data_IF_720053306222
#
_entry.id   IF_720053306222
#
_cell.length_a   1.000
_cell.length_b   1.000
_cell.length_c   1.000
_cell.angle_alpha   90.00
_cell.angle_beta   90.00
_cell.angle_gamma   90.00
#
_symmetry.space_group_name_H-M   'P 1'
#
loop_
_entity.id
_entity.type
_entity.pdbx_description
1 polymer ?
#
# COMPACT_ATOMS: atom_id res chain seq x y z
N UNK A 1 12.72 -3.68 18.58
CA UNK A 1 11.99 -4.95 18.26
C UNK A 1 10.91 -4.08 16.93
N UNK A 2 11.05 -5.19 16.16
CA UNK A 2 10.08 -4.76 14.75
C UNK A 2 9.21 -3.93 15.03
N UNK A 3 8.14 -3.99 15.91
CA UNK A 3 6.63 -3.56 16.36
C UNK A 3 7.47 -2.02 16.65
N UNK A 4 8.32 -1.77 17.33
CA UNK A 4 8.48 -0.29 18.01
C UNK A 4 9.20 0.26 16.66
N UNK A 5 9.52 -0.22 15.66
CA UNK A 5 10.03 0.54 14.44
C UNK A 5 9.45 1.10 13.81
N UNK A 6 8.34 0.39 13.43
CA UNK A 6 6.86 0.65 12.16
C UNK A 6 5.58 0.21 12.57
N UNK A 7 4.54 1.42 12.11
CA UNK A 7 3.21 1.40 12.38
C UNK A 7 3.19 0.66 11.12
N UNK A 8 2.19 -0.48 10.97
CA UNK A 8 1.77 -1.56 10.52
C UNK A 8 0.09 -1.07 10.40
N UNK A 9 -0.46 -0.81 9.20
CA UNK A 9 -2.00 -0.85 8.70
C UNK A 9 -2.25 -1.50 7.68
N UNK A 10 -3.23 -1.72 7.55
CA UNK A 10 -4.14 -2.57 6.44
C UNK A 10 -5.88 -1.68 6.45
N UNK A 11 -5.86 -2.10 4.77
CA UNK A 11 -7.93 -2.03 4.56
C UNK A 11 -8.48 -3.01 4.89
N UNK A 12 -9.68 -2.41 5.27
CA UNK A 12 -10.96 -3.86 5.97
C UNK A 12 -12.14 -3.46 4.80
N UNK A 13 -12.42 -4.56 4.54
CA UNK A 13 -13.20 -4.70 3.32
C UNK A 13 -13.67 -5.02 1.91
N UNK A 14 -12.16 -4.91 1.62
CA UNK A 14 -11.76 -4.91 -0.20
C UNK A 14 -12.26 -6.82 -0.09
N UNK A 15 -11.97 -7.51 0.47
CA UNK A 15 -11.71 -9.07 0.63
C UNK A 15 -12.78 -9.39 1.39
N UNK A 16 -14.02 -8.85 1.77
CA UNK A 16 -15.40 -8.83 2.10
C UNK A 16 -15.57 -10.22 2.54
N UNK A 17 -15.87 -11.18 3.95
CA UNK A 17 -16.03 -11.94 4.20
C UNK A 17 -17.37 -12.80 4.35
N UNK A 18 -17.89 -12.50 3.34
CA UNK A 18 -19.65 -13.11 2.94
C UNK A 18 -19.37 -13.38 1.43
N UNK A 19 -20.20 -14.53 1.45
CA UNK A 19 -20.50 -15.33 0.24
C UNK A 19 -20.64 -14.36 -1.20
N UNK A 20 -20.24 -13.88 -2.14
CA UNK A 20 -20.74 -12.88 -3.12
C UNK A 20 -21.34 -13.91 -4.69
N UNK A 21 -22.30 -13.36 -5.43
CA UNK A 21 -22.97 -14.19 -6.00
C UNK A 21 -22.30 -14.51 -7.40
N UNK A 22 -21.16 -13.20 -7.54
CA UNK A 22 -20.48 -13.13 -8.84
C UNK A 22 -18.92 -12.26 -8.31
N UNK A 23 -18.32 -13.38 -9.15
CA UNK A 23 -16.61 -12.96 -8.90
C UNK A 23 -15.92 -14.40 -9.36
N UNK A 24 -14.94 -14.18 -9.04
CA UNK A 24 -13.97 -15.99 -8.47
C UNK A 24 -14.52 -16.28 -7.37
N UNK A 25 -14.84 -17.98 -7.24
CA UNK A 25 -15.10 -18.55 -6.40
C UNK A 25 -13.66 -18.76 -5.32
N UNK A 26 -12.98 -18.80 -5.80
CA UNK A 26 -11.51 -18.61 -5.26
C UNK A 26 -10.92 -17.66 -4.40
N UNK A 27 -11.59 -16.42 -4.44
CA UNK A 27 -11.50 -15.25 -3.89
C UNK A 27 -11.96 -15.15 -3.09
N UNK A 28 -11.86 -14.06 -1.86
CA UNK A 28 -12.76 -13.37 -0.78
C UNK A 28 -13.15 -11.78 -1.30
N UNK A 29 -14.21 -11.97 -1.45
CA UNK A 29 -14.37 -10.26 -1.97
C UNK A 29 -13.82 -9.90 -3.57
N UNK A 30 -12.94 -8.95 -3.29
CA UNK A 30 -12.07 -8.89 -4.57
C UNK A 30 -10.68 -9.09 -4.47
N UNK A 31 -10.26 -10.20 -3.56
CA UNK A 31 -9.49 -11.41 -3.34
C UNK A 31 -8.04 -10.75 -2.59
N UNK A 32 -8.12 -9.52 -2.16
CA UNK A 32 -7.13 -8.51 -1.50
C UNK A 32 -7.59 -7.29 -0.39
N UNK A 33 -6.63 -7.48 0.06
CA UNK A 33 -6.23 -6.26 1.23
C UNK A 33 -5.09 -5.53 1.19
N UNK A 34 -5.17 -4.00 1.21
CA UNK A 34 -3.67 -2.99 1.32
C UNK A 34 -3.48 -2.71 2.67
N UNK A 35 -2.06 -3.16 2.67
CA UNK A 35 -1.08 -3.57 3.54
C UNK A 35 -0.18 -2.16 3.45
N UNK A 36 0.49 -1.32 4.98
CA UNK A 36 1.25 -0.19 4.76
C UNK A 36 2.01 -0.84 6.00
N UNK A 37 3.64 -0.26 6.09
CA UNK A 37 4.39 -0.39 6.93
C UNK A 37 4.95 1.14 7.17
N UNK A 38 4.56 2.06 8.07
CA UNK A 38 5.26 2.90 8.35
C UNK A 38 6.56 3.43 9.19
N UNK A 39 7.69 3.61 8.84
CA UNK A 39 8.67 3.65 9.74
C UNK A 39 8.48 4.98 10.74
N UNK A 40 8.41 4.52 11.84
CA UNK A 40 8.54 5.17 13.24
C UNK A 40 9.23 6.12 13.62
N UNK A 41 10.34 6.11 13.38
CA UNK A 41 11.96 6.59 13.73
C UNK A 41 11.50 8.46 13.19
N UNK A 42 11.87 9.01 13.42
CA UNK A 42 11.94 10.56 13.65
C UNK A 42 10.48 11.01 12.88
N UNK A 43 9.46 10.10 13.05
CA UNK A 43 8.06 10.88 13.19
C UNK A 43 7.58 11.99 14.14
N UNK A 44 7.33 13.46 13.44
CA UNK A 44 6.91 13.95 15.02
C UNK A 44 5.64 14.20 15.87
N UNK A 45 4.71 13.72 15.31
CA UNK A 45 3.21 13.15 15.56
C UNK A 45 2.93 11.63 15.15
N UNK A 46 3.40 10.94 15.33
CA UNK A 46 2.90 9.20 14.96
C UNK A 46 1.51 9.04 15.09
N UNK A 47 0.76 9.47 15.54
CA UNK A 47 -0.68 9.34 16.20
C UNK A 47 -1.39 10.13 14.71
N UNK A 48 -1.12 11.07 14.62
CA UNK A 48 -1.86 11.91 13.59
C UNK A 48 -1.29 11.00 12.20
N UNK A 49 0.15 10.36 11.95
CA UNK A 49 0.78 10.27 10.65
C UNK A 49 -0.56 9.08 10.09
N UNK A 50 -0.83 7.96 11.34
CA UNK A 50 -1.53 6.75 11.34
C UNK A 50 -3.03 7.23 10.81
N UNK A 51 -3.41 8.11 11.29
CA UNK A 51 -4.79 9.07 10.74
C UNK A 51 -4.74 8.79 9.09
N UNK A 52 -3.44 9.84 8.98
CA UNK A 52 -3.57 10.37 7.79
C UNK A 52 -3.08 9.30 7.00
N UNK A 53 -2.59 8.16 7.01
CA UNK A 53 -2.25 6.64 6.24
C UNK A 53 -3.73 6.11 6.17
N UNK A 54 -4.23 5.60 7.28
CA UNK A 54 -5.86 5.09 7.18
C UNK A 54 -6.82 5.92 6.07
N UNK A 55 -6.07 7.53 6.01
CA UNK A 55 -7.39 8.13 5.01
C UNK A 55 -6.29 7.83 3.42
N UNK A 56 -5.58 7.53 3.66
CA UNK A 56 -4.76 7.21 2.06
C UNK A 56 -5.12 5.60 1.76
N UNK A 57 -5.25 5.03 2.78
CA UNK A 57 -5.46 3.55 2.53
C UNK A 57 -7.13 3.51 1.97
N UNK A 58 -8.09 4.33 2.30
CA UNK A 58 -9.49 4.29 2.01
C UNK A 58 -9.67 4.66 0.75
N UNK A 59 -9.07 6.14 0.79
CA UNK A 59 -8.79 6.80 -0.75
C UNK A 59 -8.13 5.72 -1.98
N UNK A 60 -7.63 5.20 -1.51
CA UNK A 60 -6.55 3.64 -2.67
C UNK A 60 -7.44 2.75 -2.95
N UNK A 61 -8.16 2.72 -1.97
CA UNK A 61 -9.43 1.40 -1.43
C UNK A 61 -10.96 1.89 -2.46
N UNK A 62 -10.62 2.93 -2.29
CA UNK A 62 -11.69 3.80 -3.18
C UNK A 62 -11.56 3.63 -4.63
N UNK A 63 -10.21 3.70 -5.14
CA UNK A 63 -10.30 3.33 -6.66
C UNK A 63 -10.37 1.97 -6.79
N UNK A 64 -10.35 0.62 -6.15
CA UNK A 64 -11.31 -0.67 -6.41
C UNK A 64 -12.57 -0.52 -6.38
N UNK A 65 -13.14 0.09 -5.34
CA UNK A 65 -14.56 0.05 -5.14
C UNK A 65 -15.22 0.52 -6.59
N UNK A 66 -14.84 2.09 -6.90
CA UNK A 66 -15.14 2.92 -8.12
C UNK A 66 -14.98 2.29 -9.06
N UNK A 67 -13.75 1.57 -9.54
CA UNK A 67 -13.45 1.59 -10.77
C UNK A 67 -13.35 0.25 -11.09
N UNK A 68 -13.47 -0.75 -10.60
CA UNK A 68 -12.48 -2.11 -10.28
C UNK A 68 -11.55 -2.55 -10.52
N UNK A 69 -10.77 -1.81 -10.15
CA UNK A 69 -9.43 -1.83 -10.46
C UNK A 69 -8.73 -2.37 -9.57
N UNK A 70 -7.80 -3.92 -9.13
CA UNK A 70 -7.85 -4.40 -8.25
C UNK A 70 -5.92 -4.64 -8.34
N UNK A 71 -5.25 -4.27 -7.26
CA UNK A 71 -3.71 -4.21 -6.80
C UNK A 71 -3.45 -5.52 -7.06
N UNK A 72 -2.25 -5.59 -7.53
CA UNK A 72 -1.80 -7.00 -7.88
C UNK A 72 0.06 -6.51 -7.42
N UNK A 73 0.85 -7.16 -6.41
CA UNK A 73 2.17 -7.02 -6.82
C UNK A 73 3.12 -6.82 -8.27
N UNK A 74 4.13 -5.92 -7.91
CA UNK A 74 4.69 -5.08 -9.15
C UNK A 74 3.89 -3.71 -10.22
N UNK A 75 2.86 -3.40 -9.37
CA UNK A 75 2.87 -1.76 -10.11
C UNK A 75 3.31 -1.00 -9.19
N UNK A 76 2.91 0.52 -9.73
CA UNK A 76 2.89 1.59 -9.31
C UNK A 76 1.75 2.46 -9.26
N UNK A 77 1.56 3.40 -8.36
CA UNK A 77 0.81 4.63 -8.43
C UNK A 77 1.13 6.19 -7.93
N UNK A 78 0.69 6.46 -8.82
CA UNK A 78 0.96 8.25 -8.46
C UNK A 78 -0.12 8.52 -8.24
N UNK A 79 0.22 9.44 -6.84
CA UNK A 79 -1.32 10.42 -6.23
C UNK A 79 -2.00 11.15 -7.00
N UNK A 80 -0.96 11.60 -8.03
CA UNK A 80 -1.25 13.06 -8.54
C UNK A 80 -0.80 14.43 -7.73
N UNK A 81 -0.46 14.46 -6.55
CA UNK A 81 -0.25 15.49 -6.15
C UNK A 81 1.32 15.75 -6.11
N UNK A 82 1.88 16.84 -5.97
CA UNK A 82 3.09 17.36 -6.07
C UNK A 82 4.01 17.26 -4.87
N UNK A 83 3.23 17.37 -3.56
CA UNK A 83 3.50 17.72 -2.42
C UNK A 83 3.55 16.29 -1.10
N UNK A 84 4.79 15.84 -0.40
CA UNK A 84 4.20 14.80 0.16
C UNK A 84 3.32 14.48 0.81
N UNK A 85 2.90 12.82 0.79
CA UNK A 85 2.04 12.05 1.43
C UNK A 85 2.02 11.91 2.81
N UNK A 86 2.71 12.71 3.74
CA UNK A 86 2.47 12.86 5.18
C UNK A 86 1.93 13.80 5.17
N UNK A 87 1.16 14.14 6.69
CA UNK A 87 0.06 14.58 7.30
C UNK A 87 0.34 16.28 7.24
N UNK A 88 1.71 16.53 6.86
CA UNK A 88 2.14 18.26 7.16
C UNK A 88 2.15 18.19 5.74
N UNK A 89 2.78 17.19 4.48
CA UNK A 89 3.19 17.50 3.46
C UNK A 89 4.29 17.77 3.34
N UNK A 90 5.54 17.39 3.91
CA UNK A 90 6.55 17.78 4.05
C UNK A 90 7.94 16.77 3.55
N UNK A 91 7.51 15.40 3.16
CA UNK A 91 8.26 14.67 2.94
C UNK A 91 8.26 14.41 0.97
N UNK A 92 9.25 13.98 0.63
CA UNK A 92 9.75 13.71 -0.73
C UNK A 92 8.39 12.11 -1.37
N UNK A 93 7.71 11.62 -0.86
CA UNK A 93 7.01 10.59 -0.70
C UNK A 93 5.78 11.20 -1.27
N UNK A 94 5.43 10.88 -2.58
CA UNK A 94 4.37 11.71 -3.46
C UNK A 94 3.55 10.01 -4.06
N UNK A 95 3.84 8.77 -4.03
CA UNK A 95 3.19 7.78 -4.47
C UNK A 95 3.82 5.96 -3.73
N UNK A 96 3.28 5.23 -4.07
CA UNK A 96 3.68 3.86 -4.14
C UNK A 96 3.38 2.75 -4.85
N UNK A 97 4.77 2.20 -4.46
CA UNK A 97 4.78 0.82 -4.87
C UNK A 97 3.95 -0.09 -4.54
N UNK A 98 3.61 -1.45 -5.21
CA UNK A 98 3.33 -2.62 -4.33
C UNK A 98 3.75 -3.71 -4.24
N UNK A 99 3.79 -4.54 -3.61
CA UNK A 99 4.40 -5.85 -3.81
C UNK A 99 3.77 -6.76 -2.39
N UNK A 100 4.02 -8.11 -3.14
CA UNK A 100 3.86 -9.02 -1.80
C UNK A 100 3.73 -8.51 -0.28
N UNK A 101 3.25 -8.34 0.23
CA UNK A 101 3.24 -8.58 2.18
C UNK A 101 3.73 -10.19 2.23
N UNK A 102 4.91 -9.83 3.22
CA UNK A 102 5.65 -10.99 4.11
C UNK A 102 4.79 -12.28 4.41
N UNK A 103 3.43 -11.38 4.71
CA UNK A 103 2.15 -12.88 5.02
C UNK A 103 1.90 -13.30 3.84
N UNK A 104 1.70 -12.73 2.82
CA UNK A 104 1.77 -13.15 1.42
C UNK A 104 0.01 -13.06 1.54
N UNK A 105 -0.53 -14.62 1.12
CA UNK A 105 -1.99 -14.93 1.06
C UNK A 105 -2.41 -15.73 2.20
N UNK A 106 -3.68 -15.14 2.85
CA UNK A 106 -4.37 -15.47 3.93
C UNK A 106 -5.39 -16.37 3.73
N UNK A 107 -6.23 -17.56 4.29
CA UNK A 107 -7.21 -17.93 3.87
C UNK A 107 -8.18 -17.43 4.50
N UNK A 108 -9.59 -17.41 3.91
CA UNK A 108 -10.82 -16.91 4.90
C UNK A 108 -12.22 -18.17 4.49
N UNK A 109 -13.17 -18.04 5.12
CA UNK A 109 -14.20 -18.46 4.78
C UNK A 109 -14.89 -18.87 3.69
N UNK A 110 -14.35 -17.67 2.51
CA UNK A 110 -14.72 -17.14 1.30
C UNK A 110 -14.00 -17.49 0.41
N UNK A 111 -13.04 -17.90 0.66
CA UNK A 111 -11.59 -18.08 -0.34
C UNK A 111 -10.15 -17.05 0.19
N UNK A 112 -9.50 -16.77 -0.52
CA UNK A 112 -8.09 -16.52 -0.14
C UNK A 112 -7.87 -15.30 -0.04
N UNK A 113 -7.32 -14.64 0.53
CA UNK A 113 -6.84 -12.97 0.32
C UNK A 113 -5.25 -12.76 0.29
N UNK A 114 -4.90 -12.19 -0.78
CA UNK A 114 -3.70 -11.41 -1.09
C UNK A 114 -3.09 -10.09 -0.36
N UNK A 115 -2.27 -10.16 0.92
CA UNK A 115 -2.09 -9.07 1.01
C UNK A 115 -0.79 -8.33 0.65
N UNK A 116 -1.28 -7.12 -0.14
CA UNK A 116 -0.85 -6.32 -1.60
C UNK A 116 -0.19 -4.99 -0.48
N UNK A 117 0.76 -5.24 0.01
CA UNK A 117 2.02 -4.17 0.68
C UNK A 117 2.14 -3.22 -0.17
N UNK A 118 1.90 -1.70 0.11
CA UNK A 118 2.10 -0.07 -0.84
C UNK A 118 3.42 0.00 0.38
N UNK A 119 4.51 0.45 -0.61
CA UNK A 119 5.46 1.59 0.06
C UNK A 119 5.64 2.42 -0.78
N UNK A 120 5.96 3.64 0.29
CA UNK A 120 6.24 4.97 -0.25
C UNK A 120 7.22 4.94 -0.98
N UNK A 121 6.81 5.49 -2.28
CA UNK A 121 8.39 6.50 -3.58
C UNK A 121 8.21 7.76 -3.60
N UNK A 122 9.28 8.30 -4.06
CA UNK A 122 9.23 9.14 -4.52
C UNK A 122 9.60 9.92 -5.76
N UNK A 123 8.64 10.83 -6.59
CA UNK A 123 8.16 11.72 -7.78
C UNK A 123 9.41 11.46 -8.83
N UNK A 124 10.79 11.43 -8.40
CA UNK A 124 11.80 10.68 -9.26
C UNK A 124 11.67 9.59 -9.86
N UNK A 125 11.70 8.50 -8.75
CA UNK A 125 11.16 7.65 -8.64
C UNK A 125 9.87 6.71 -9.55
N UNK A 126 8.79 7.41 -9.54
CA UNK A 126 7.87 7.32 -10.22
C UNK A 126 8.00 7.53 -11.69
N UNK A 127 8.88 8.61 -12.07
CA UNK A 127 9.25 9.05 -13.12
C UNK A 127 10.20 8.16 -13.83
N UNK A 128 11.09 7.57 -13.47
CA UNK A 128 11.70 6.48 -14.12
C UNK A 128 11.11 5.00 -13.96
N UNK A 129 10.15 4.80 -13.64
CA UNK A 129 9.42 3.85 -13.61
C UNK A 129 8.22 4.06 -14.42
N UNK A 130 7.70 5.30 -14.74
CA UNK A 130 7.09 5.60 -15.91
C UNK A 130 7.90 5.50 -17.35
N UNK A 131 9.27 6.27 -17.30
CA UNK A 131 9.94 5.70 -18.35
C UNK A 131 10.92 4.30 -18.79
N UNK A 132 9.89 3.50 -17.82
CA UNK A 132 10.95 1.66 -18.13
C UNK A 132 11.99 1.98 -17.66
N UNK A 133 12.68 2.84 -17.07
CA UNK A 133 14.63 2.69 -17.04
C UNK A 133 14.23 1.95 -15.23
N UNK A 134 13.15 1.78 -14.48
CA UNK A 134 12.97 0.60 -13.49
C UNK A 134 11.25 0.27 -12.83
N UNK A 135 11.71 -0.66 -12.81
CA UNK A 135 10.44 -1.67 -12.60
C UNK A 135 10.28 -1.37 -10.87
N UNK A 136 8.56 -1.45 -10.67
CA UNK A 136 8.20 -2.22 -9.35
C UNK A 136 9.30 -2.61 -8.44
N UNK A 137 9.40 -3.76 -9.23
CA UNK A 137 10.42 -4.98 -8.59
C UNK A 137 11.93 -4.66 -8.15
N UNK A 138 12.58 -4.00 -9.33
CA UNK A 138 13.41 -3.70 -8.74
C UNK A 138 13.97 -2.29 -7.48
N UNK A 139 12.88 -1.47 -7.61
CA UNK A 139 12.77 -0.49 -6.50
C UNK A 139 12.45 -1.09 -4.96
N UNK A 140 11.83 -2.53 -5.07
CA UNK A 140 11.11 -3.18 -3.98
C UNK A 140 12.21 -3.69 -3.39
N UNK A 141 13.40 -4.28 -4.09
CA UNK A 141 14.48 -4.48 -3.88
C UNK A 141 15.60 -3.98 -3.16
N UNK A 142 16.10 -2.88 -3.67
CA UNK A 142 16.15 -1.27 -3.45
C UNK A 142 16.16 -1.16 -1.30
N UNK A 143 14.50 -1.01 -2.02
CA UNK A 143 13.36 -0.53 -0.67
C UNK A 143 13.22 -1.79 0.07
N UNK A 144 14.29 -2.79 0.75
CA UNK A 144 14.21 -4.19 0.66
C UNK A 144 13.79 -4.56 2.47
N UNK A 145 13.68 -2.95 3.18
CA UNK A 145 12.83 -3.73 4.71
C UNK A 145 11.27 -3.37 4.12
N UNK A 146 10.92 -3.06 2.97
CA UNK A 146 9.44 -2.59 2.86
C UNK A 146 8.92 -1.41 3.77
N UNK A 147 9.69 -0.85 4.61
CA UNK A 147 9.16 0.29 5.63
C UNK A 147 8.88 2.24 4.05
N UNK A 148 7.77 2.13 5.03
CA UNK A 148 7.29 3.49 4.12
C UNK A 148 8.25 4.81 5.14
N UNK A 149 9.22 5.22 4.49
CA UNK A 149 10.08 6.21 5.37
C UNK A 149 9.79 7.66 4.67
N UNK A 150 8.99 8.59 5.37
CA UNK A 150 8.70 9.67 5.35
C UNK A 150 10.31 10.72 5.02
N UNK A 151 11.48 10.42 5.62
CA UNK A 151 12.37 10.76 5.52
C UNK A 151 13.34 10.68 4.55
N UNK A 152 13.28 9.95 3.77
CA UNK A 152 14.17 9.42 2.65
C UNK A 152 14.04 11.40 1.95
#
# INVERSE_FOLDING_TARGET
VGSEMCIRDRTYGLSELYEKQNGNPERSGYGFELTLKLKKEGLENPALEVRHICSLLQMIAGITVNNGHQFTPGQFLAMGQQRGLDAASKSAITGFITKEDDIGTVESPFGKVQLVQLIGVKAEEIEQMKNKTMTPAQLAEILKDGLTDYKR
#
